data_IF_562275348964
#
_entry.id   IF_562275348964
#
_cell.length_a   1.000
_cell.length_b   1.000
_cell.length_c   1.000
_cell.angle_alpha   90.00
_cell.angle_beta   90.00
_cell.angle_gamma   90.00
#
_symmetry.space_group_name_H-M   'P 1'
#
loop_
_entity.id
_entity.type
_entity.pdbx_description
1 polymer ?
#
# COMPACT_ATOMS: atom_id res chain seq x y z
N UNK A 1 40.29 47.92 -33.72
CA UNK A 1 39.82 48.07 -32.40
C UNK A 1 38.68 46.97 -32.26
N UNK A 2 38.94 46.05 -32.24
CA UNK A 2 38.04 45.42 -31.91
C UNK A 2 38.19 43.96 -31.37
N UNK A 3 39.38 43.39 -30.53
CA UNK A 3 39.89 42.15 -30.05
C UNK A 3 40.01 42.38 -28.46
N UNK A 4 39.58 43.68 -28.06
CA UNK A 4 39.14 43.72 -26.24
C UNK A 4 37.82 43.25 -26.42
N UNK A 5 36.84 43.33 -26.81
CA UNK A 5 35.61 43.39 -26.70
C UNK A 5 35.01 42.20 -26.43
N UNK A 6 35.28 41.08 -27.34
CA UNK A 6 35.24 39.39 -27.54
C UNK A 6 35.56 38.90 -26.35
N UNK A 7 36.92 39.06 -25.51
CA UNK A 7 37.44 38.50 -24.37
C UNK A 7 36.56 38.81 -23.38
N UNK A 8 35.86 40.17 -23.31
CA UNK A 8 35.22 40.50 -21.74
C UNK A 8 33.88 39.38 -21.79
N UNK A 9 33.46 39.61 -22.88
CA UNK A 9 32.26 38.84 -23.21
C UNK A 9 32.50 37.06 -22.86
N UNK A 10 33.66 36.65 -23.06
CA UNK A 10 33.90 35.67 -22.91
C UNK A 10 33.86 35.07 -21.40
N UNK A 11 34.38 35.84 -20.38
CA UNK A 11 34.86 35.99 -18.97
C UNK A 11 33.79 36.01 -18.52
N UNK A 12 32.82 37.12 -18.81
CA UNK A 12 31.44 37.07 -17.92
C UNK A 12 30.51 35.92 -18.35
N UNK A 13 30.69 35.36 -19.61
CA UNK A 13 29.98 34.27 -19.59
C UNK A 13 30.18 33.19 -19.24
N UNK A 14 32.08 32.52 -18.78
CA UNK A 14 32.35 31.56 -17.80
C UNK A 14 31.84 31.64 -16.41
N UNK A 15 32.00 32.83 -16.09
CA UNK A 15 31.68 33.22 -14.87
C UNK A 15 30.17 32.56 -14.46
N UNK A 16 29.06 33.41 -15.39
CA UNK A 16 27.70 33.24 -15.12
C UNK A 16 27.59 31.54 -14.99
N UNK A 17 28.37 30.66 -15.98
CA UNK A 17 27.84 29.86 -15.79
C UNK A 17 28.40 28.61 -14.84
N UNK A 18 29.89 29.44 -13.98
CA UNK A 18 29.92 28.54 -12.91
C UNK A 18 28.93 28.85 -11.55
N UNK A 19 29.01 30.37 -11.73
CA UNK A 19 27.36 30.07 -11.05
C UNK A 19 26.14 29.32 -10.49
N UNK A 20 25.64 29.35 -11.88
CA UNK A 20 24.59 28.52 -12.51
C UNK A 20 24.76 27.02 -11.69
N UNK A 21 26.02 26.98 -12.14
CA UNK A 21 26.68 25.38 -11.52
C UNK A 21 26.56 24.76 -10.17
N UNK A 22 27.14 26.41 -9.47
CA UNK A 22 27.16 26.07 -7.95
C UNK A 22 25.93 26.36 -7.13
N UNK A 23 24.89 26.82 -7.83
CA UNK A 23 23.65 27.15 -7.28
C UNK A 23 22.73 26.10 -7.57
N UNK A 24 22.77 25.21 -9.07
CA UNK A 24 22.36 23.87 -8.96
C UNK A 24 22.78 22.87 -8.24
N UNK A 25 24.10 22.50 -7.76
CA UNK A 25 25.10 21.68 -7.11
C UNK A 25 24.22 21.90 -5.54
N UNK A 26 24.22 22.85 -4.86
CA UNK A 26 23.30 23.19 -3.35
C UNK A 26 22.12 23.21 -3.37
N UNK A 27 21.32 23.50 -4.66
CA UNK A 27 20.09 22.59 -4.56
C UNK A 27 19.74 21.43 -4.62
N UNK A 28 20.65 20.87 -5.21
CA UNK A 28 20.69 18.88 -5.67
C UNK A 28 20.95 18.51 -4.19
N UNK A 29 22.05 19.41 -3.76
CA UNK A 29 22.43 18.65 -2.00
C UNK A 29 21.13 19.33 -0.82
N UNK A 30 20.73 20.39 -0.86
CA UNK A 30 19.53 20.60 -0.47
C UNK A 30 18.91 19.37 -0.46
N UNK A 31 17.94 19.11 -1.77
CA UNK A 31 16.95 18.10 -1.84
C UNK A 31 17.50 16.81 -1.67
N UNK A 32 18.89 16.40 -1.46
CA UNK A 32 19.30 15.47 -1.07
C UNK A 32 19.29 14.66 0.17
N UNK A 33 19.33 16.32 1.09
CA UNK A 33 19.20 16.38 2.78
C UNK A 33 17.50 16.26 3.30
N UNK A 34 16.81 16.90 2.23
CA UNK A 34 15.68 16.64 2.52
C UNK A 34 15.02 15.21 2.26
N UNK A 35 15.24 14.42 1.34
CA UNK A 35 15.00 12.77 0.58
C UNK A 35 15.70 12.26 1.92
N UNK A 36 16.69 12.53 2.43
CA UNK A 36 17.34 11.56 3.74
C UNK A 36 16.42 11.69 4.80
N UNK A 37 15.85 13.09 5.38
CA UNK A 37 15.18 13.20 6.52
C UNK A 37 13.88 12.83 6.20
N UNK A 38 13.21 12.66 4.83
CA UNK A 38 11.94 11.98 4.98
C UNK A 38 11.76 10.52 4.97
N UNK A 39 13.02 10.44 4.26
CA UNK A 39 13.04 8.56 4.47
C UNK A 39 13.36 8.20 5.98
N UNK A 40 13.88 8.90 6.55
CA UNK A 40 14.32 8.19 8.26
C UNK A 40 12.85 8.57 9.32
N UNK A 41 12.32 9.65 8.98
CA UNK A 41 10.93 9.97 9.64
C UNK A 41 10.11 9.10 9.00
N UNK A 42 9.93 8.54 7.96
CA UNK A 42 9.18 7.25 7.46
C UNK A 42 9.60 6.11 8.29
N UNK A 43 11.25 5.84 8.38
CA UNK A 43 11.56 4.07 9.01
C UNK A 43 10.79 4.65 10.78
N UNK A 44 11.36 5.88 11.52
CA UNK A 44 10.43 5.94 12.45
C UNK A 44 9.17 5.31 13.24
N UNK A 45 8.45 6.37 11.80
CA UNK A 45 6.61 5.63 12.01
C UNK A 45 6.29 4.44 11.33
N UNK A 46 7.27 3.75 10.72
CA UNK A 46 7.01 2.70 10.53
C UNK A 46 7.00 1.56 11.73
N UNK A 47 8.14 1.62 12.09
CA UNK A 47 8.76 1.26 13.12
C UNK A 47 7.77 1.38 14.58
N UNK A 48 7.15 2.53 14.77
CA UNK A 48 6.35 2.56 15.62
C UNK A 48 4.34 1.89 15.28
N UNK A 49 4.30 2.19 14.13
CA UNK A 49 3.25 1.28 14.21
C UNK A 49 3.09 -0.54 13.98
N UNK A 50 4.28 -0.85 13.83
CA UNK A 50 4.80 -2.00 13.82
C UNK A 50 4.47 -2.17 15.87
N UNK A 51 4.61 -1.39 16.50
CA UNK A 51 4.92 -2.19 17.64
C UNK A 51 3.02 -1.55 17.71
N UNK A 52 2.85 -0.41 17.82
CA UNK A 52 1.25 -0.40 17.87
C UNK A 52 0.56 -1.58 17.73
N UNK A 53 0.51 -2.53 16.61
CA UNK A 53 0.11 -3.60 15.81
C UNK A 53 0.06 -4.94 16.66
N UNK A 54 1.69 -4.87 16.87
CA UNK A 54 2.22 -6.02 17.60
C UNK A 54 1.49 -6.20 19.41
N UNK A 55 0.97 -4.84 19.91
CA UNK A 55 0.55 -4.74 21.30
C UNK A 55 -0.81 -5.10 21.18
N UNK A 56 -1.46 -4.39 19.86
CA UNK A 56 -2.79 -5.04 20.00
C UNK A 56 -2.95 -6.54 19.82
N UNK A 57 -2.56 -7.12 18.74
CA UNK A 57 -2.31 -8.82 18.49
C UNK A 57 -2.16 -9.48 19.70
N UNK A 58 -0.72 -9.09 20.51
CA UNK A 58 -0.43 -9.56 21.74
C UNK A 58 -2.18 -9.34 22.45
N UNK A 59 -2.23 -8.23 22.67
CA UNK A 59 -4.05 -7.90 23.44
C UNK A 59 -4.68 -8.73 23.86
N UNK A 60 -5.18 -9.66 22.38
CA UNK A 60 -6.57 -9.89 21.76
C UNK A 60 -5.88 -11.71 21.65
N UNK A 61 -4.96 -11.89 21.67
CA UNK A 61 -4.74 -13.77 20.72
C UNK A 61 -3.69 -14.18 21.12
N UNK A 62 -2.71 -13.25 22.86
CA UNK A 62 -2.00 -14.00 23.23
C UNK A 62 -2.50 -15.24 24.23
N UNK A 63 -2.08 -16.46 24.67
CA UNK A 63 -2.24 -17.41 25.50
C UNK A 63 -3.83 -17.61 25.36
N UNK A 64 -4.60 -17.86 23.39
CA UNK A 64 -5.91 -17.74 23.18
C UNK A 64 -5.89 -18.98 22.46
N UNK A 65 -6.78 -19.50 22.60
CA UNK A 65 -7.22 -21.18 21.25
C UNK A 65 -8.24 -20.69 20.72
N UNK A 66 -7.93 -21.50 19.15
CA UNK A 66 -8.78 -21.23 18.33
C UNK A 66 -9.75 -21.68 18.37
N UNK A 67 -10.61 -21.00 18.39
CA UNK A 67 -12.03 -20.52 18.57
C UNK A 67 -13.17 -19.93 17.81
N UNK A 68 -13.57 -20.75 16.49
CA UNK A 68 -13.96 -20.35 15.36
C UNK A 68 -15.35 -19.00 15.89
N UNK A 69 -16.23 -19.52 16.70
CA UNK A 69 -17.03 -18.31 16.87
C UNK A 69 -16.64 -17.20 17.67
N UNK A 70 -15.43 -17.18 18.27
CA UNK A 70 -15.02 -15.81 19.12
C UNK A 70 -13.93 -15.10 17.93
N UNK A 71 -13.88 -15.90 16.48
CA UNK A 71 -12.68 -14.89 15.74
C UNK A 71 -13.73 -13.71 14.97
N UNK A 72 -15.11 -13.44 14.46
CA UNK A 72 -15.51 -11.95 14.43
C UNK A 72 -15.67 -11.05 15.52
N UNK A 73 -15.60 -11.35 16.78
CA UNK A 73 -15.81 -10.65 17.72
C UNK A 73 -13.74 -10.19 17.98
N UNK A 74 -13.19 -11.18 18.03
CA UNK A 74 -11.45 -10.60 17.83
C UNK A 74 -11.31 -9.95 17.01
N UNK A 75 -11.34 -10.28 15.14
CA UNK A 75 -11.56 -9.32 14.29
C UNK A 75 -11.96 -7.86 14.05
N UNK A 76 -13.03 -7.70 14.89
CA UNK A 76 -13.58 -6.51 15.27
C UNK A 76 -13.13 -5.93 16.18
N UNK A 77 -12.57 -6.69 17.64
CA UNK A 77 -11.78 -5.88 18.10
C UNK A 77 -10.14 -5.49 17.94
N UNK A 78 -9.68 -5.99 17.25
CA UNK A 78 -8.52 -5.79 16.97
C UNK A 78 -8.36 -4.82 15.74
N UNK A 79 -8.89 -4.93 14.83
CA UNK A 79 -9.35 -3.76 13.53
C UNK A 79 -10.27 -2.45 14.59
N UNK A 80 -11.11 -2.27 15.54
CA UNK A 80 -11.16 -0.98 16.02
C UNK A 80 -10.00 -0.07 16.85
N UNK A 81 -9.62 -0.87 18.02
CA UNK A 81 -8.32 -0.72 18.85
C UNK A 81 -7.18 -0.01 17.62
N UNK A 82 -6.93 -0.73 16.70
CA UNK A 82 -6.11 -0.49 15.83
C UNK A 82 -6.01 0.76 15.10
N UNK A 83 -7.54 0.90 14.75
CA UNK A 83 -8.09 2.02 14.28
C UNK A 83 -7.90 2.99 14.94
N UNK A 84 -8.41 3.41 16.75
CA UNK A 84 -8.06 4.34 17.61
C UNK A 84 -6.45 4.69 18.02
N UNK A 85 -5.55 3.65 18.23
CA UNK A 85 -4.52 4.11 18.34
C UNK A 85 -3.56 4.92 17.79
N UNK A 86 -4.19 4.27 15.63
CA UNK A 86 -3.41 5.27 14.77
C UNK A 86 -3.69 6.47 15.15
N UNK A 87 -5.02 6.51 14.98
CA UNK A 87 -5.90 7.65 14.64
C UNK A 87 -5.33 8.35 15.75
N UNK A 88 -4.95 8.21 17.11
CA UNK A 88 -4.23 9.05 17.89
C UNK A 88 -3.04 9.73 17.90
N UNK A 89 -2.32 8.91 17.39
CA UNK A 89 -1.04 9.05 17.45
C UNK A 89 -0.49 9.70 15.71
N UNK A 90 -1.20 9.73 15.00
CA UNK A 90 -0.72 9.88 13.89
C UNK A 90 -2.61 10.41 12.92
N UNK A 91 -3.01 11.27 13.48
CA UNK A 91 -4.44 11.54 12.79
C UNK A 91 -4.03 11.98 11.30
N UNK A 92 -2.82 12.45 10.94
CA UNK A 92 -2.61 13.35 9.50
C UNK A 92 -2.46 12.00 8.37
N UNK A 93 -3.24 10.52 9.07
CA UNK A 93 -2.68 9.90 8.02
C UNK A 93 -4.03 8.95 7.98
N UNK A 94 -4.11 8.93 6.51
CA UNK A 94 -5.59 7.74 5.90
C UNK A 94 -5.30 6.34 6.27
N UNK A 95 -6.02 5.61 6.78
CA UNK A 95 -5.95 4.21 7.29
C UNK A 95 -6.36 3.08 6.39
N UNK A 96 -5.86 2.23 5.54
CA UNK A 96 -6.55 1.05 5.77
C UNK A 96 -6.29 -0.37 6.21
N UNK A 97 -6.97 -0.89 6.78
CA UNK A 97 -6.27 -1.79 8.07
C UNK A 97 -7.20 -3.18 7.76
N UNK A 98 -6.17 -4.60 7.56
CA UNK A 98 -6.51 -5.88 7.01
C UNK A 98 -6.33 -6.33 8.17
N UNK A 99 -6.96 -7.46 8.31
CA UNK A 99 -6.71 -8.57 9.54
C UNK A 99 -7.37 -9.65 8.82
N UNK A 100 -6.29 -10.96 8.74
CA UNK A 100 -6.77 -11.81 8.97
C UNK A 100 -6.10 -13.01 9.65
N UNK A 101 -7.19 -14.03 10.20
CA UNK A 101 -7.22 -15.08 11.06
C UNK A 101 -7.24 -16.84 10.53
N UNK A 102 -6.52 -17.33 10.60
CA UNK A 102 -6.59 -18.87 10.08
C UNK A 102 -6.09 -20.00 10.99
N UNK A 103 -7.09 -20.88 11.28
CA UNK A 103 -6.36 -22.37 12.04
C UNK A 103 -5.12 -22.65 11.07
N UNK A 104 -4.17 -22.92 11.76
CA UNK A 104 -2.58 -23.31 11.43
C UNK A 104 -2.73 -23.97 10.04
N UNK A 105 -3.28 -24.95 10.11
CA UNK A 105 -3.43 -26.10 8.70
C UNK A 105 -3.87 -24.96 7.63
N UNK A 106 -4.41 -23.86 8.03
CA UNK A 106 -4.85 -23.59 6.60
C UNK A 106 -3.81 -22.38 6.09
N UNK A 107 -2.92 -22.77 5.05
CA UNK A 107 -2.29 -21.03 4.36
C UNK A 107 -2.68 -20.18 3.58
N UNK A 108 -2.85 -19.13 4.70
CA UNK A 108 -3.02 -17.97 3.91
C UNK A 108 -1.46 -16.95 3.36
N UNK A 109 -1.40 -17.09 1.68
CA UNK A 109 -0.51 -16.94 1.24
C UNK A 109 -0.29 -15.79 0.49
N UNK A 110 0.97 -15.11 0.52
CA UNK A 110 1.35 -13.76 0.02
C UNK A 110 0.15 -12.64 -0.16
N UNK A 111 0.19 -11.50 0.50
CA UNK A 111 -0.75 -10.55 -0.24
C UNK A 111 1.04 -9.15 0.01
N UNK A 112 0.65 -8.90 -1.35
CA UNK A 112 1.67 -7.91 -1.34
C UNK A 112 1.35 -6.47 -1.64
N UNK A 113 1.59 -5.10 -1.41
CA UNK A 113 0.96 -4.30 -1.59
C UNK A 113 1.79 -3.36 -2.35
N UNK A 114 1.09 -2.58 -3.52
CA UNK A 114 2.23 -1.46 -4.09
C UNK A 114 1.48 -0.40 -3.70
N UNK A 115 2.39 1.21 -3.18
CA UNK A 115 2.59 1.68 -2.67
C UNK A 115 2.74 3.04 -3.54
N UNK A 116 2.05 4.13 -4.06
CA UNK A 116 2.25 5.11 -4.76
C UNK A 116 1.59 6.53 -4.21
N UNK A 117 2.20 7.44 -3.85
CA UNK A 117 3.22 7.67 -3.67
C UNK A 117 4.22 7.52 -2.70
N UNK A 118 5.63 7.28 -2.78
CA UNK A 118 6.61 6.90 -1.61
C UNK A 118 6.64 7.05 -0.29
N UNK A 119 5.42 8.17 0.26
CA UNK A 119 5.35 8.78 1.19
C UNK A 119 4.29 7.31 1.72
N UNK A 120 3.77 6.53 1.43
CA UNK A 120 2.59 5.69 1.87
C UNK A 120 3.56 4.46 2.23
N UNK A 121 3.02 4.03 3.62
CA UNK A 121 3.30 2.99 4.52
C UNK A 121 2.82 1.87 4.50
N UNK A 122 3.39 0.42 4.28
CA UNK A 122 2.68 -0.63 3.74
C UNK A 122 3.36 -1.45 5.69
N UNK A 123 2.41 -1.83 6.73
CA UNK A 123 3.01 -2.26 7.60
C UNK A 123 2.41 -3.77 7.45
N UNK A 124 3.44 -4.65 7.97
CA UNK A 124 2.74 -6.09 7.85
C UNK A 124 3.34 -6.69 9.36
N UNK A 125 2.87 -6.86 10.39
CA UNK A 125 2.56 -7.77 11.95
C UNK A 125 2.07 -8.95 12.13
N UNK A 126 2.45 -9.80 12.20
CA UNK A 126 2.12 -11.73 12.11
C UNK A 126 2.57 -11.93 13.57
N UNK A 127 1.22 -12.64 13.75
CA UNK A 127 1.12 -13.34 15.32
C UNK A 127 0.95 -14.75 15.22
N UNK A 128 1.77 -15.61 15.46
CA UNK A 128 1.59 -17.22 15.36
C UNK A 128 1.88 -17.90 16.58
N UNK A 129 0.74 -18.98 16.78
CA UNK A 129 0.46 -19.99 17.52
C UNK A 129 0.79 -20.97 17.25
N UNK A 130 0.93 -21.82 18.00
CA UNK A 130 0.89 -23.70 17.51
C UNK A 130 -0.72 -23.83 16.97
N UNK A 131 -1.76 -22.88 17.52
CA UNK A 131 -3.10 -23.21 17.01
C UNK A 131 -3.20 -22.82 15.55
N UNK A 132 -3.02 -21.31 15.91
CA UNK A 132 -3.65 -20.84 14.22
C UNK A 132 -2.15 -19.45 13.96
N UNK A 133 -2.66 -18.66 12.95
CA UNK A 133 -1.99 -17.88 12.26
C UNK A 133 -2.93 -16.53 11.84
N UNK A 134 -1.86 -15.20 12.34
CA UNK A 134 -2.51 -13.98 11.94
C UNK A 134 -1.95 -13.06 11.32
N UNK A 135 -2.78 -12.32 10.94
CA UNK A 135 -1.70 -11.16 10.16
C UNK A 135 -2.62 -10.39 10.01
N UNK A 136 -1.96 -8.93 11.17
CA UNK A 136 -2.66 -7.48 10.75
C UNK A 136 -1.41 -6.15 9.61
N UNK A 137 -2.14 -6.18 8.68
CA UNK A 137 -1.62 -5.22 7.44
C UNK A 137 -2.04 -3.57 7.42
N UNK A 138 -1.62 -2.93 7.87
CA UNK A 138 -1.82 -1.49 7.88
C UNK A 138 -1.45 -0.58 6.84
N UNK A 139 -2.29 -0.34 6.17
CA UNK A 139 -1.49 0.89 5.28
C UNK A 139 -1.63 2.13 5.30
N UNK A 140 -0.96 3.13 5.54
CA UNK A 140 -0.92 4.39 5.69
C UNK A 140 -0.65 4.99 4.94
N UNK A 141 -1.75 6.13 4.43
CA UNK A 141 -1.76 7.19 3.49
C UNK A 141 -1.43 8.58 3.69
N UNK A 142 -0.71 9.27 3.64
CA UNK A 142 -0.44 10.71 4.35
C UNK A 142 -1.95 11.48 3.70
N UNK A 143 -2.11 12.38 4.43
CA UNK A 143 -3.33 12.86 4.02
C UNK A 143 -3.43 14.19 2.78
N UNK A 144 -4.07 13.93 1.84
CA UNK A 144 -3.79 15.02 1.16
C UNK A 144 -5.65 15.62 0.75
N UNK A 145 -5.43 16.94 0.99
CA UNK A 145 -6.21 18.28 0.94
C UNK A 145 -7.25 17.24 -0.20
N UNK A 146 -8.52 17.02 -0.05
CA UNK A 146 -9.38 16.89 -0.93
C UNK A 146 -9.44 18.10 -2.57
N UNK A 147 -9.04 18.08 -3.29
CA UNK A 147 -9.52 18.76 -4.38
C UNK A 147 -10.91 19.08 -4.65
N UNK A 148 -11.89 19.90 -4.57
CA UNK A 148 -13.17 19.71 -4.77
C UNK A 148 -14.09 19.24 -6.19
N UNK A 149 -12.90 18.44 -6.89
CA UNK A 149 -13.39 18.42 -8.26
C UNK A 149 -13.26 17.21 -9.16
N UNK A 150 -12.64 16.20 -7.72
CA UNK A 150 -12.81 15.11 -8.38
C UNK A 150 -14.51 14.04 -8.27
N UNK A 151 -14.96 14.12 -9.81
CA UNK A 151 -16.16 13.42 -9.81
C UNK A 151 -15.69 12.20 -10.49
N UNK A 152 -14.06 12.13 -11.14
CA UNK A 152 -14.15 11.00 -11.70
C UNK A 152 -13.95 9.59 -11.31
N UNK A 153 -14.79 8.92 -10.65
CA UNK A 153 -14.96 7.42 -10.20
C UNK A 153 -14.63 6.74 -11.64
N UNK A 154 -13.68 4.82 -10.93
CA UNK A 154 -13.59 4.72 -11.77
C UNK A 154 -14.84 4.51 -12.27
N UNK A 155 -14.97 4.13 -13.45
CA UNK A 155 -16.03 3.92 -14.97
C UNK A 155 -16.19 2.50 -14.66
N UNK A 156 -17.78 2.16 -15.02
CA UNK A 156 -18.52 0.89 -15.71
C UNK A 156 -17.62 0.24 -15.66
N UNK A 157 -16.86 1.24 -17.60
CA UNK A 157 -16.04 0.57 -18.44
C UNK A 157 -14.80 -0.17 -17.54
N UNK A 158 -14.08 0.88 -17.04
CA UNK A 158 -12.88 0.47 -16.34
C UNK A 158 -13.16 -0.95 -15.65
N UNK A 159 -13.88 -0.65 -14.58
CA UNK A 159 -14.48 -2.09 -13.77
C UNK A 159 -14.74 -3.13 -14.67
N UNK A 160 -15.20 -3.26 -15.72
CA UNK A 160 -15.95 -4.44 -16.60
C UNK A 160 -13.89 -5.12 -16.76
N UNK A 161 -13.02 -3.73 -17.50
CA UNK A 161 -12.12 -3.56 -18.22
C UNK A 161 -11.24 -4.67 -16.72
N UNK A 162 -11.12 -4.25 -15.45
CA UNK A 162 -10.47 -4.81 -14.50
C UNK A 162 -10.60 -5.96 -13.98
N UNK A 163 -12.30 -6.48 -14.31
CA UNK A 163 -12.26 -7.58 -14.16
C UNK A 163 -11.64 -8.84 -14.95
N UNK A 164 -12.13 -8.33 -16.27
CA UNK A 164 -11.50 -9.41 -17.49
C UNK A 164 -10.11 -9.45 -17.19
N UNK A 165 -9.26 -8.58 -16.94
CA UNK A 165 -7.81 -8.62 -16.73
C UNK A 165 -7.62 -9.73 -15.11
N UNK A 166 -7.81 -9.66 -14.84
CA UNK A 166 -8.55 -10.42 -13.17
C UNK A 166 -8.55 -11.75 -13.63
N UNK A 167 -9.69 -11.92 -14.39
CA UNK A 167 -9.82 -13.20 -15.11
C UNK A 167 -8.52 -13.52 -16.05
N UNK A 168 -8.21 -12.91 -16.74
CA UNK A 168 -7.63 -13.64 -17.69
C UNK A 168 -6.10 -13.97 -17.33
N UNK A 169 -5.64 -13.01 -16.10
CA UNK A 169 -4.19 -13.61 -15.70
C UNK A 169 -4.33 -14.74 -14.50
N UNK A 170 -5.87 -15.13 -14.24
CA UNK A 170 -5.76 -16.09 -13.21
C UNK A 170 -6.99 -17.18 -13.49
N UNK A 171 -7.38 -17.00 -14.61
CA UNK A 171 -7.98 -18.27 -15.29
C UNK A 171 -6.72 -19.46 -15.34
N UNK A 172 -6.77 -20.57 -14.93
CA UNK A 172 -6.70 -22.00 -14.98
C UNK A 172 -4.90 -22.26 -14.15
N UNK A 173 -5.15 -20.77 -13.40
CA UNK A 173 -3.89 -20.74 -12.86
C UNK A 173 -4.92 -21.70 -11.16
N UNK A 174 -3.05 -22.68 -10.51
CA UNK A 174 -3.66 -23.24 -9.49
C UNK A 174 -2.63 -22.10 -8.38
N UNK A 175 -2.83 -22.53 -7.12
CA UNK A 175 -2.36 -21.59 -5.99
C UNK A 175 -0.84 -21.97 -6.35
N UNK A 176 0.07 -21.02 -6.41
CA UNK A 176 1.75 -21.08 -5.73
C UNK A 176 2.29 -20.43 -4.87
N UNK A 177 2.53 -20.35 -4.03
CA UNK A 177 3.08 -19.71 -3.26
C UNK A 177 4.32 -19.09 -3.97
N UNK A 178 5.37 -19.14 -4.56
CA UNK A 178 6.33 -18.77 -5.00
C UNK A 178 6.31 -17.93 -6.81
N UNK A 179 4.36 -18.58 -7.11
CA UNK A 179 4.28 -17.58 -8.54
C UNK A 179 2.90 -16.43 -7.85
N UNK A 180 2.73 -15.98 -6.49
CA UNK A 180 1.92 -15.00 -6.36
C UNK A 180 2.58 -13.74 -6.37
N UNK A 181 3.84 -13.49 -5.89
CA UNK A 181 4.61 -12.46 -6.37
C UNK A 181 4.33 -12.01 -7.64
N UNK A 182 4.61 -12.90 -9.06
CA UNK A 182 4.62 -12.43 -10.45
C UNK A 182 3.01 -12.34 -10.61
N UNK A 183 2.25 -13.07 -10.18
CA UNK A 183 1.00 -12.75 -10.75
C UNK A 183 -0.27 -11.34 -9.96
N UNK A 184 0.40 -10.87 -8.42
CA UNK A 184 0.40 -9.66 -8.06
C UNK A 184 0.94 -8.30 -8.90
N UNK A 185 2.32 -8.82 -9.57
CA UNK A 185 2.81 -7.82 -10.68
C UNK A 185 2.01 -7.46 -11.75
N UNK A 186 2.11 -8.87 -12.03
CA UNK A 186 1.09 -8.63 -13.42
C UNK A 186 -0.37 -8.05 -13.15
N UNK A 187 -0.84 -7.86 -12.24
CA UNK A 187 -2.92 -7.63 -11.76
C UNK A 187 -2.34 -6.16 -11.78
N UNK A 188 -1.35 -5.95 -11.01
CA UNK A 188 -1.00 -4.06 -10.38
C UNK A 188 -0.46 -3.51 -11.84
N UNK A 189 0.00 -4.24 -12.65
CA UNK A 189 0.52 -3.55 -14.04
C UNK A 189 -0.46 -3.14 -14.75
N UNK A 190 -1.66 -4.09 -15.11
CA UNK A 190 -2.74 -4.39 -16.24
C UNK A 190 -3.61 -3.23 -15.37
N UNK A 191 -3.57 -3.12 -13.92
CA UNK A 191 -4.84 -2.30 -13.73
C UNK A 191 -4.21 -1.25 -13.47
N UNK A 192 -2.82 -0.91 -13.32
CA UNK A 192 -2.54 0.53 -13.47
C UNK A 192 -2.49 1.01 -14.29
N UNK A 193 -2.12 0.05 -15.85
CA UNK A 193 -2.24 0.69 -17.03
C UNK A 193 -3.79 0.93 -17.26
N UNK A 194 -4.75 0.67 -17.03
CA UNK A 194 -5.78 1.25 -17.32
C UNK A 194 -6.64 2.27 -16.53
N UNK A 195 -5.91 2.70 -15.69
CA UNK A 195 -6.04 4.40 -14.51
C UNK A 195 -5.39 4.71 -14.85
N UNK A 196 -3.93 4.80 -15.46
CA UNK A 196 -2.98 5.47 -15.81
C UNK A 196 -4.01 6.59 -17.06
N UNK A 197 -3.80 5.20 -18.06
CA UNK A 197 -4.10 5.96 -19.54
C UNK A 197 -5.48 7.56 -19.55
N UNK A 198 -6.39 6.67 -18.39
CA UNK A 198 -7.55 7.69 -18.50
C UNK A 198 -7.28 8.93 -17.02
N UNK A 199 -6.68 8.57 -16.05
CA UNK A 199 -6.89 9.72 -14.93
C UNK A 199 -5.41 10.33 -14.23
N UNK A 200 -4.20 9.61 -15.04
CA UNK A 200 -2.73 10.61 -14.94
C UNK A 200 -2.43 10.71 -13.07
N UNK A 201 -3.32 9.23 -12.70
CA UNK A 201 -3.49 9.74 -11.35
C UNK A 201 -2.56 8.54 -10.54
N UNK A 202 -1.83 8.62 -9.48
CA UNK A 202 -0.98 7.48 -8.63
C UNK A 202 -2.62 6.55 -8.28
N UNK A 203 -1.92 5.58 -7.76
CA UNK A 203 -3.16 4.11 -7.53
C UNK A 203 -2.29 3.51 -6.35
N UNK A 204 -3.01 3.58 -5.03
CA UNK A 204 -2.28 2.28 -4.10
C UNK A 204 -3.29 1.08 -4.22
N UNK A 205 -2.12 -0.06 -4.51
CA UNK A 205 -3.23 -1.39 -5.06
C UNK A 205 -2.67 -2.42 -3.58
N UNK A 206 -3.71 -3.10 -3.34
CA UNK A 206 -3.50 -4.40 -2.35
C UNK A 206 -3.70 -5.48 -2.50
N UNK A 207 -3.12 -6.07 -3.02
CA UNK A 207 -3.31 -7.77 -3.80
C UNK A 207 -3.43 -8.61 -2.93
N UNK A 208 -4.08 -9.64 -2.10
CA UNK A 208 -4.49 -10.54 -1.56
C UNK A 208 -4.53 -11.66 -2.41
N UNK A 209 -3.92 -13.01 -2.09
CA UNK A 209 -4.19 -14.24 -2.63
C UNK A 209 -4.26 -15.67 -1.46
N UNK A 210 -5.51 -16.05 -1.00
CA UNK A 210 -5.88 -17.33 -0.57
C UNK A 210 -5.69 -18.56 -1.26
N UNK A 211 -4.77 -19.31 -0.81
CA UNK A 211 -5.61 -21.23 -1.38
C UNK A 211 -6.80 -21.17 -0.82
N UNK A 212 -6.84 -22.15 -1.87
CA UNK A 212 -8.37 -22.86 -1.19
C UNK A 212 -8.43 -24.25 -1.09
N UNK A 213 -7.01 -24.74 -0.90
CA UNK A 213 -7.21 -25.82 -0.86
C UNK A 213 -6.31 -26.27 0.11
N UNK A 214 -6.25 -26.96 1.51
CA UNK A 214 -7.80 -27.19 1.98
C UNK A 214 -8.37 -26.02 2.51
N UNK A 215 -9.22 -25.96 2.64
CA UNK A 215 -9.98 -24.53 3.10
C UNK A 215 -10.58 -25.39 4.79
N UNK A 216 -9.99 -24.59 5.38
CA UNK A 216 -11.04 -24.60 7.12
C UNK A 216 -10.57 -23.08 7.22
N UNK A 217 -11.75 -22.69 7.35
CA UNK A 217 -12.07 -21.41 8.19
C UNK A 217 -11.14 -20.11 8.45
N UNK A 218 -10.83 -19.28 7.34
CA UNK A 218 -10.11 -18.03 7.09
C UNK A 218 -10.92 -17.44 7.54
N UNK A 219 -10.88 -16.26 8.82
CA UNK A 219 -11.59 -15.38 8.96
C UNK A 219 -10.38 -13.96 8.57
N UNK A 220 -11.37 -13.08 7.95
CA UNK A 220 -10.73 -11.77 7.06
C UNK A 220 -12.01 -10.71 7.28
N UNK A 221 -11.65 -9.77 7.75
CA UNK A 221 -12.29 -8.18 8.12
C UNK A 221 -11.06 -7.12 7.56
N UNK A 222 -11.75 -5.97 7.75
CA UNK A 222 -10.77 -4.77 7.32
C UNK A 222 -11.78 -3.49 7.64
N UNK A 223 -10.92 -2.76 8.24
CA UNK A 223 -11.70 -1.33 8.14
C UNK A 223 -10.86 0.10 7.77
N UNK A 224 -11.40 1.21 7.01
CA UNK A 224 -10.74 2.48 6.57
C UNK A 224 -11.22 3.82 7.42
N UNK A 225 -10.29 4.14 7.73
CA UNK A 225 -10.42 5.51 8.48
C UNK A 225 -9.38 6.79 7.51
N UNK A 226 -10.57 7.51 7.47
CA UNK A 226 -9.88 9.06 6.90
C UNK A 226 -9.67 8.99 5.58
N UNK A 227 -10.26 7.81 4.55
CA UNK A 227 -10.38 7.63 3.04
C UNK A 227 -11.97 8.26 2.78
N UNK A 228 -11.82 9.26 2.40
CA UNK A 228 -12.97 9.77 2.09
C UNK A 228 -13.70 9.15 0.77
N UNK A 229 -13.45 8.30 0.35
CA UNK A 229 -13.50 7.51 -1.17
C UNK A 229 -13.12 5.93 -0.58
N UNK A 230 -14.05 5.41 -0.77
CA UNK A 230 -14.08 3.77 -0.49
C UNK A 230 -13.21 3.02 -2.09
N UNK A 231 -12.24 2.25 -0.99
CA UNK A 231 -11.72 1.40 -1.98
C UNK A 231 -12.52 1.39 -3.20
N UNK A 232 -11.78 0.57 -4.41
CA UNK A 232 -12.26 0.08 -5.41
C UNK A 232 -12.35 -1.60 -4.91
N UNK A 233 -13.24 -2.73 -4.87
CA UNK A 233 -13.27 -3.62 -4.48
C UNK A 233 -12.94 -5.07 -5.46
N UNK A 234 -12.38 -5.53 -6.20
CA UNK A 234 -12.52 -6.51 -6.98
C UNK A 234 -12.11 -7.66 -6.49
N UNK A 235 -12.51 -9.04 -7.14
CA UNK A 235 -12.50 -10.42 -6.52
C UNK A 235 -12.39 -11.55 -7.69
N UNK A 236 -11.26 -12.15 -7.65
CA UNK A 236 -11.46 -13.46 -8.89
C UNK A 236 -11.96 -14.84 -8.01
N UNK A 237 -12.04 -16.09 -8.28
CA UNK A 237 -11.71 -16.79 -7.46
C UNK A 237 -12.02 -18.08 -8.73
N UNK A 238 -11.34 -19.60 -8.46
CA UNK A 238 -11.15 -20.68 -9.45
C UNK A 238 -11.56 -21.63 -7.89
N UNK A 239 -11.10 -22.95 -8.17
CA UNK A 239 -11.09 -24.29 -7.75
C UNK A 239 -9.94 -24.12 -6.80
N UNK A 240 -8.78 -23.21 -6.92
CA UNK A 240 -7.31 -23.56 -6.13
C UNK A 240 -7.29 -22.21 -5.44
N UNK A 241 -7.46 -20.91 -6.23
CA UNK A 241 -6.75 -19.66 -5.63
C UNK A 241 -7.80 -18.84 -5.23
N UNK A 242 -8.27 -17.47 -4.87
CA UNK A 242 -9.01 -16.63 -4.49
C UNK A 242 -8.54 -15.64 -4.23
N UNK A 243 -8.54 -14.23 -5.38
CA UNK A 243 -7.89 -13.22 -5.14
C UNK A 243 -8.44 -12.18 -5.27
N UNK A 244 -8.30 -11.40 -4.12
CA UNK A 244 -9.08 -9.67 -3.74
C UNK A 244 -8.16 -8.98 -3.68
N UNK A 245 -8.48 -7.61 -4.94
CA UNK A 245 -7.42 -6.91 -5.16
C UNK A 245 -8.72 -5.27 -4.79
N UNK A 246 -7.47 -4.51 -3.88
CA UNK A 246 -8.13 -3.19 -3.11
C UNK A 246 -7.44 -2.38 -3.94
N UNK A 247 -8.10 -1.03 -4.57
CA UNK A 247 -7.78 0.17 -5.11
C UNK A 247 -7.73 1.49 -5.11
N UNK A 248 -6.90 1.72 -4.35
CA UNK A 248 -7.26 3.04 -3.49
C UNK A 248 -6.60 3.81 -4.75
N UNK A 249 -7.55 5.64 -4.65
CA UNK A 249 -6.91 6.07 -5.83
C UNK A 249 -6.65 7.37 -4.69
N UNK A 250 -5.18 7.45 -4.85
CA UNK A 250 -4.14 8.32 -3.89
C UNK A 250 -4.19 9.94 -4.88
N UNK A 251 -4.62 10.87 -4.30
CA UNK A 251 -4.58 12.43 -4.93
C UNK A 251 -3.18 12.46 -4.16
N UNK A 252 -2.66 13.38 -5.59
CA UNK A 252 -1.59 13.68 -5.31
C UNK A 252 -1.79 15.33 -5.25
#
# INVERSE_FOLDING_TARGET
>A
MSVVSVQSNKKENEENEEKIRSEENEIKKENELIEDKEEYDKKVIEKEIKEIAKNILIKYLDGREYEKEKLPKWTELILHDSCIELKKKYPEYAYGIFFYISEKTSYISSSKSVLYPKSDLNILQVFNTNEFYSELRIFANKKYIPRKDFNENITPTDIMKINTKLKDILENKTYKSDMCNKYIENIVNEVNNILIERNNRPCSYHVCFINKLPMKDIYFNYIFYNIEYMPFYFSYSNDSLSSILYVFIVNN
#
